data_IF_444317739635
#
_entry.id   IF_444317739635
#
_cell.length_a   1.000
_cell.length_b   1.000
_cell.length_c   1.000
_cell.angle_alpha   90.00
_cell.angle_beta   90.00
_cell.angle_gamma   90.00
#
_symmetry.space_group_name_H-M   'P 1'
#
loop_
_entity.id
_entity.type
_entity.pdbx_description
1 polymer ?
#
# COMPACT_ATOMS: atom_id res chain seq x y z
N UNK A 1 1.54 -0.39 22.63
CA UNK A 1 -0.16 -0.53 22.94
C UNK A 1 -0.09 -1.95 23.40
N UNK A 2 -1.31 -1.62 24.39
CA UNK A 2 -1.84 -2.68 25.76
C UNK A 2 -2.32 -3.57 24.51
N UNK A 3 -3.41 -3.40 24.21
CA UNK A 3 -4.45 -3.85 23.02
C UNK A 3 -4.14 -4.42 21.56
N UNK A 4 -3.33 -3.86 20.98
CA UNK A 4 -2.33 -4.39 19.89
C UNK A 4 -1.46 -4.97 19.74
N UNK A 5 -0.02 -5.18 19.82
CA UNK A 5 0.84 -5.69 19.72
C UNK A 5 0.79 -6.40 21.00
N UNK A 6 0.88 -6.35 21.95
CA UNK A 6 1.44 -6.81 23.42
C UNK A 6 0.15 -7.94 23.42
N UNK A 7 -1.41 -7.96 22.87
CA UNK A 7 -2.29 -9.11 22.91
C UNK A 7 -1.47 -10.21 21.83
N UNK A 8 -1.02 -9.57 20.15
CA UNK A 8 -1.27 -10.46 19.35
C UNK A 8 0.51 -11.37 19.88
N UNK A 9 1.63 -10.46 20.51
CA UNK A 9 2.41 -11.05 21.19
C UNK A 9 2.57 -12.38 22.56
N UNK A 10 1.15 -12.05 23.40
CA UNK A 10 0.85 -12.87 23.97
C UNK A 10 -0.07 -13.53 24.48
N UNK A 11 -1.10 -13.86 22.99
CA UNK A 11 -2.21 -14.27 22.46
C UNK A 11 -1.98 -15.64 21.21
N UNK A 12 -0.88 -14.63 20.54
CA UNK A 12 -0.38 -15.15 19.30
C UNK A 12 1.29 -15.74 18.87
N UNK A 13 0.71 -16.41 17.89
CA UNK A 13 2.06 -17.19 17.94
C UNK A 13 3.32 -16.03 17.21
N UNK A 14 4.43 -16.31 17.38
CA UNK A 14 5.22 -14.80 17.32
C UNK A 14 6.55 -15.67 16.75
N UNK A 15 6.99 -15.33 15.46
CA UNK A 15 7.92 -16.04 14.62
C UNK A 15 9.34 -15.04 14.69
N UNK A 16 10.22 -15.36 15.36
CA UNK A 16 11.33 -14.46 15.97
C UNK A 16 12.57 -14.44 14.46
N UNK A 17 12.45 -15.05 13.62
CA UNK A 17 13.12 -15.52 13.02
C UNK A 17 12.57 -15.63 10.93
N UNK A 18 11.82 -14.72 10.63
CA UNK A 18 10.93 -14.98 9.57
C UNK A 18 12.12 -14.51 8.13
N UNK A 19 12.11 -14.92 7.28
CA UNK A 19 13.15 -14.46 6.20
C UNK A 19 12.38 -15.08 4.73
N UNK A 20 12.31 -13.84 3.80
CA UNK A 20 11.73 -14.34 3.08
C UNK A 20 13.15 -15.48 2.01
N UNK A 21 12.86 -16.61 1.03
CA UNK A 21 12.99 -17.38 0.78
C UNK A 21 14.20 -17.29 -0.84
N UNK A 22 13.98 -15.58 -1.37
CA UNK A 22 14.36 -15.28 -2.46
C UNK A 22 14.71 -13.59 -2.57
N UNK A 23 15.56 -13.62 -3.27
CA UNK A 23 16.80 -12.25 -3.35
C UNK A 23 15.57 -10.63 -4.06
N UNK A 24 16.03 -9.72 -3.73
CA UNK A 24 15.08 -8.68 -4.46
C UNK A 24 14.39 -8.18 -4.04
N UNK A 25 13.91 -8.44 -2.57
CA UNK A 25 12.50 -8.17 -1.86
C UNK A 25 12.28 -6.75 -1.71
N UNK A 26 10.95 -6.73 -2.49
CA UNK A 26 10.64 -5.14 -2.03
C UNK A 26 8.65 -5.23 -2.36
N UNK A 27 8.32 -4.03 -1.89
CA UNK A 27 6.64 -4.29 -1.49
C UNK A 27 5.81 -5.43 -2.16
N UNK A 28 6.20 -4.87 -3.69
CA UNK A 28 4.82 -5.62 -4.35
C UNK A 28 5.42 -7.43 -3.82
N UNK A 29 6.57 -7.38 -4.23
CA UNK A 29 7.20 -9.44 -3.95
C UNK A 29 6.81 -9.74 -2.85
N UNK A 30 7.13 -9.04 -1.68
CA UNK A 30 6.76 -9.27 -0.35
C UNK A 30 5.46 -9.57 -0.09
N UNK A 31 4.44 -8.23 -0.20
CA UNK A 31 2.85 -8.19 0.18
C UNK A 31 2.30 -9.82 -0.94
N UNK A 32 2.87 -10.44 -2.15
CA UNK A 32 2.42 -11.37 -2.91
C UNK A 32 3.32 -12.59 -2.51
N UNK A 33 3.95 -12.72 -1.79
CA UNK A 33 4.62 -13.67 -1.04
C UNK A 33 4.01 -14.18 0.00
N UNK A 34 3.58 -12.93 0.77
CA UNK A 34 2.93 -12.87 2.57
C UNK A 34 1.35 -13.67 2.34
N UNK A 35 0.86 -13.15 1.10
CA UNK A 35 -1.11 -13.16 0.89
C UNK A 35 -0.69 -14.63 0.12
N UNK A 36 0.19 -14.81 -0.66
CA UNK A 36 0.09 -16.23 -1.13
C UNK A 36 0.72 -17.11 -1.00
N UNK A 37 1.51 -17.22 0.20
CA UNK A 37 2.16 -18.59 0.59
C UNK A 37 3.52 -18.86 -0.21
N UNK A 38 3.73 -17.82 -1.68
CA UNK A 38 4.73 -18.64 -1.95
C UNK A 38 5.61 -17.86 -2.82
N UNK A 39 6.58 -18.08 -3.35
CA UNK A 39 7.57 -17.52 -3.83
C UNK A 39 7.28 -16.42 -5.06
N UNK A 40 8.37 -15.12 -5.37
CA UNK A 40 8.20 -14.57 -6.83
C UNK A 40 7.81 -15.75 -8.20
N UNK A 41 8.57 -16.95 -8.26
CA UNK A 41 8.76 -17.72 -8.97
C UNK A 41 7.65 -18.75 -9.06
N UNK A 42 6.37 -18.39 -8.42
CA UNK A 42 5.42 -19.39 -8.29
C UNK A 42 4.13 -18.42 -8.74
N UNK A 43 4.25 -17.08 -7.82
CA UNK A 43 3.25 -16.27 -8.19
C UNK A 43 3.65 -15.28 -9.12
N UNK A 44 4.71 -15.51 -9.61
CA UNK A 44 4.85 -13.96 -10.93
C UNK A 44 5.22 -12.34 -10.28
N UNK A 45 4.68 -12.56 -9.40
CA UNK A 45 5.41 -10.86 -9.11
C UNK A 45 6.51 -10.89 -8.42
N UNK A 46 7.72 -10.38 -9.16
CA UNK A 46 8.95 -10.41 -8.98
C UNK A 46 9.66 -9.11 -8.01
N UNK A 47 8.39 -8.02 -8.61
CA UNK A 47 9.61 -6.75 -7.90
C UNK A 47 8.03 -5.93 -8.37
N UNK A 48 8.56 -4.66 -7.55
CA UNK A 48 7.15 -3.44 -7.96
C UNK A 48 6.98 -3.51 -9.53
N UNK A 49 7.92 -3.16 -9.98
CA UNK A 49 8.04 -2.73 -11.43
C UNK A 49 9.10 -3.90 -12.20
N UNK A 50 8.67 -4.04 -13.60
CA UNK A 50 9.87 -5.04 -14.17
C UNK A 50 9.35 -4.47 -15.87
N UNK A 51 10.41 -4.86 -16.73
CA UNK A 51 10.55 -4.41 -17.91
C UNK A 51 9.65 -5.87 -18.12
N UNK A 52 8.66 -5.67 -19.22
CA UNK A 52 7.86 -6.69 -20.09
C UNK A 52 8.63 -7.11 -21.22
N UNK A 53 8.99 -8.39 -21.21
CA UNK A 53 10.26 -8.61 -22.26
C UNK A 53 9.70 -8.37 -23.59
N UNK A 54 8.38 -8.85 -24.05
CA UNK A 54 7.53 -8.50 -25.26
C UNK A 54 7.41 -7.56 -25.89
N UNK A 55 6.68 -6.25 -25.00
CA UNK A 55 6.65 -4.75 -25.68
C UNK A 55 7.69 -3.77 -25.32
N UNK A 56 8.97 -4.70 -24.14
CA UNK A 56 10.04 -3.87 -24.30
C UNK A 56 9.93 -2.54 -23.23
N UNK A 57 8.58 -2.49 -23.02
CA UNK A 57 8.55 -1.28 -21.52
C UNK A 57 8.14 -1.94 -20.20
N UNK A 58 8.61 -0.98 -19.17
CA UNK A 58 8.59 -0.89 -17.56
C UNK A 58 6.96 -1.15 -17.35
N UNK A 59 6.49 -2.10 -17.07
CA UNK A 59 5.09 -2.58 -16.58
C UNK A 59 5.14 -2.73 -14.70
N UNK A 60 4.46 -1.81 -13.99
CA UNK A 60 3.46 -2.51 -12.56
C UNK A 60 3.30 -3.16 -12.60
N UNK A 61 3.59 -4.06 -11.08
CA UNK A 61 2.99 -5.47 -10.64
C UNK A 61 1.36 -5.55 -10.67
N UNK A 62 0.74 -4.63 -11.00
CA UNK A 62 -0.82 -4.72 -10.54
C UNK A 62 -1.23 -3.84 -11.87
N UNK A 63 -0.09 -3.52 -13.02
CA UNK A 63 -1.00 -2.79 -14.21
C UNK A 63 -1.66 -3.51 -15.23
N UNK A 64 -3.10 -3.13 -14.75
CA UNK A 64 -3.82 -3.82 -15.93
C UNK A 64 -5.33 -2.58 -17.04
N UNK A 65 -4.62 -2.58 -18.40
CA UNK A 65 -5.24 -1.46 -18.50
C UNK A 65 -7.28 -1.71 -18.90
N UNK A 66 -7.61 -2.83 -18.78
CA UNK A 66 -8.79 -3.37 -18.46
C UNK A 66 -9.41 -2.59 -17.78
N UNK A 67 -9.14 -2.55 -16.55
CA UNK A 67 -9.62 -1.86 -15.61
C UNK A 67 -9.69 -0.39 -15.32
N UNK A 68 -10.08 0.15 -14.68
CA UNK A 68 -10.13 1.31 -14.39
C UNK A 68 -10.09 2.41 -13.18
N UNK A 69 -9.14 3.15 -12.46
CA UNK A 69 -9.09 3.35 -11.09
C UNK A 69 -10.27 4.27 -10.55
N UNK A 70 -10.50 3.97 -9.70
CA UNK A 70 -11.33 5.09 -9.13
C UNK A 70 -11.08 6.28 -8.45
N UNK A 71 -11.27 7.90 -8.33
CA UNK A 71 -10.04 8.68 -8.19
C UNK A 71 -8.69 8.19 -7.78
N UNK A 72 -7.90 8.19 -8.87
CA UNK A 72 -6.97 7.74 -9.51
C UNK A 72 -6.66 7.27 -11.34
N UNK A 73 -5.19 7.54 -11.36
CA UNK A 73 -5.00 7.43 -12.98
C UNK A 73 -4.33 6.16 -13.23
N UNK A 74 -3.95 5.14 -11.98
CA UNK A 74 -3.75 3.80 -11.60
C UNK A 74 -4.72 2.89 -12.51
N UNK A 75 -4.43 1.87 -12.87
CA UNK A 75 -4.88 0.88 -13.49
C UNK A 75 -5.11 -0.23 -12.57
N UNK A 76 -5.46 -0.34 -11.74
CA UNK A 76 -4.77 -1.83 -11.08
C UNK A 76 -5.61 -2.96 -10.52
N UNK A 77 -4.89 -4.01 -11.25
CA UNK A 77 -5.58 -5.34 -10.70
C UNK A 77 -4.83 -6.27 -10.34
N UNK A 78 -5.79 -7.74 -9.66
CA UNK A 78 -3.90 -8.75 -9.23
C UNK A 78 -4.05 -9.57 -10.68
N UNK A 79 -4.26 -9.43 -11.74
CA UNK A 79 -4.28 -10.11 -12.85
C UNK A 79 -3.10 -10.95 -13.39
N UNK A 80 -2.04 -10.28 -12.58
CA UNK A 80 -0.34 -10.58 -12.72
C UNK A 80 -0.04 -11.85 -11.93
N UNK A 81 -0.83 -11.54 -10.86
CA UNK A 81 -0.77 -12.78 -9.59
C UNK A 81 -1.43 -14.11 -10.13
N UNK A 82 -0.30 -15.00 -10.41
CA UNK A 82 -0.50 -16.40 -11.07
C UNK A 82 -1.03 -17.15 -10.04
N UNK A 83 -1.43 -16.88 -8.41
CA UNK A 83 -1.57 -18.28 -7.31
C UNK A 83 -2.93 -17.34 -6.59
N UNK A 84 -3.36 -18.17 -6.04
CA UNK A 84 -4.07 -17.76 -5.05
C UNK A 84 -3.78 -17.08 -3.74
N UNK A 85 -4.85 -16.44 -3.07
CA UNK A 85 -4.30 -15.48 -1.68
C UNK A 85 -4.78 -16.37 -0.83
N UNK A 86 -4.62 -15.78 0.45
CA UNK A 86 -5.43 -15.77 2.04
C UNK A 86 -6.94 -16.04 1.55
N UNK A 87 -6.87 -14.77 1.08
CA UNK A 87 -8.38 -14.27 0.78
C UNK A 87 -9.52 -14.38 -0.34
N UNK A 88 -8.74 -15.21 -1.19
CA UNK A 88 -9.35 -16.52 -2.09
C UNK A 88 -9.78 -17.70 -1.41
N UNK A 89 -8.85 -17.75 -0.59
CA UNK A 89 -9.04 -19.12 0.12
C UNK A 89 -9.67 -18.96 1.10
N UNK A 90 -10.09 -17.57 1.93
CA UNK A 90 -11.61 -17.53 2.37
C UNK A 90 -12.20 -17.62 1.83
N UNK A 91 -12.95 -16.86 0.55
CA UNK A 91 -13.77 -17.22 -0.59
C UNK A 91 -14.27 -18.31 -0.88
N UNK A 92 -13.38 -19.44 -0.96
CA UNK A 92 -13.66 -20.55 -1.60
C UNK A 92 -14.12 -21.34 0.30
N UNK A 93 -13.13 -21.71 1.19
CA UNK A 93 -13.80 -21.78 2.28
C UNK A 93 -15.69 -21.88 3.12
N UNK A 94 -15.53 -20.42 2.18
CA UNK A 94 -16.92 -19.86 2.48
C UNK A 94 -17.93 -19.90 1.53
N UNK A 95 -17.73 -20.66 0.30
CA UNK A 95 -18.70 -20.61 -0.61
C UNK A 95 -19.23 -19.23 -0.91
N UNK A 96 -18.01 -17.89 -1.21
CA UNK A 96 -18.42 -16.89 -1.47
C UNK A 96 -18.85 -15.78 -0.74
N UNK A 97 -19.62 -16.71 0.17
CA UNK A 97 -20.14 -15.61 2.08
C UNK A 97 -19.38 -15.01 2.55
N UNK A 98 -17.56 -14.89 2.98
CA UNK A 98 -16.95 -14.39 3.23
C UNK A 98 -16.59 -12.94 2.80
N UNK A 99 -16.34 -11.73 3.44
CA UNK A 99 -16.32 -10.84 3.19
C UNK A 99 -14.81 -10.18 3.34
N UNK A 100 -14.66 -9.64 2.27
CA UNK A 100 -12.91 -9.38 2.14
C UNK A 100 -12.56 -8.21 1.14
N UNK A 101 -12.34 -7.00 2.25
CA UNK A 101 -11.72 -5.96 2.17
C UNK A 101 -10.47 -5.73 2.87
N UNK A 102 -9.63 -4.69 1.61
CA UNK A 102 -8.33 -4.27 1.80
C UNK A 102 -7.95 -3.15 1.96
N UNK A 103 -7.25 -2.37 2.97
CA UNK A 103 -6.80 -1.64 2.81
C UNK A 103 -5.57 -1.09 3.01
N UNK A 104 -4.62 -0.35 2.07
CA UNK A 104 -3.39 -0.28 2.53
C UNK A 104 -2.72 1.45 1.73
N UNK A 105 -1.87 1.49 2.68
CA UNK A 105 -1.46 3.25 1.42
C UNK A 105 -0.93 3.00 0.11
N UNK A 106 -0.84 1.53 -0.77
CA UNK A 106 -0.26 1.64 -1.97
C UNK A 106 -1.42 0.60 -2.28
N UNK A 107 -1.72 0.69 -3.83
CA UNK A 107 -2.08 0.24 -4.78
C UNK A 107 -1.91 -1.60 -4.94
N UNK A 108 -0.47 -1.31 -4.78
CA UNK A 108 -0.28 -3.31 -4.78
C UNK A 108 -0.49 -3.84 -3.66
N UNK A 109 0.04 -3.48 -2.78
CA UNK A 109 -0.42 -3.55 -1.41
C UNK A 109 -1.70 -4.03 -0.90
N UNK A 110 -2.70 -3.33 -1.16
CA UNK A 110 -4.34 -3.40 -1.32
C UNK A 110 -4.73 -4.51 -2.35
N UNK A 111 -3.99 -4.23 -3.32
CA UNK A 111 -4.61 -5.31 -4.43
C UNK A 111 -4.03 -6.88 -4.17
N UNK A 112 -2.99 -7.05 -3.95
CA UNK A 112 -2.62 -8.28 -3.39
C UNK A 112 -2.90 -9.08 -1.82
N UNK A 113 -3.57 -8.03 -1.13
CA UNK A 113 -3.99 -8.40 0.11
C UNK A 113 -5.61 -8.74 -0.53
N UNK A 114 -6.39 -7.97 -1.17
CA UNK A 114 -7.68 -8.73 -1.54
C UNK A 114 -7.91 -10.20 -1.89
N UNK A 115 -6.52 -9.99 -3.04
CA UNK A 115 -6.18 -11.19 -3.95
C UNK A 115 -7.59 -11.07 -5.24
N UNK A 116 -8.21 -12.64 -5.60
CA UNK A 116 -8.58 -12.32 -6.67
C UNK A 116 -9.96 -11.92 -7.15
N UNK A 117 -10.06 -12.84 -5.64
CA UNK A 117 -12.24 -13.01 -4.85
C UNK A 117 -12.39 -12.17 -3.98
N UNK A 118 -11.84 -10.92 -3.80
CA UNK A 118 -11.86 -10.04 -2.87
C UNK A 118 -13.24 -8.73 -3.04
N UNK A 119 -13.59 -8.12 -2.44
CA UNK A 119 -14.73 -7.39 -2.43
C UNK A 119 -14.13 -6.08 -2.35
N UNK A 120 -13.19 -5.80 -2.48
CA UNK A 120 -12.48 -4.32 -2.73
C UNK A 120 -10.95 -4.48 -2.32
N UNK A 121 -10.38 -3.36 -2.63
CA UNK A 121 -9.26 -2.94 -2.24
C UNK A 121 -9.06 -1.33 -2.70
N UNK A 122 -8.79 -0.78 -0.91
CA UNK A 122 -8.50 0.87 -1.41
C UNK A 122 -7.14 1.40 -1.18
N UNK A 123 -6.65 2.26 -1.49
CA UNK A 123 -5.66 2.72 -1.66
C UNK A 123 -5.46 4.41 -1.22
N UNK A 124 -4.57 4.85 -0.39
CA UNK A 124 -4.60 6.60 -0.68
C UNK A 124 -4.03 7.01 -1.97
N UNK A 125 -4.42 7.81 -2.69
CA UNK A 125 -3.72 8.22 -4.11
C UNK A 125 -2.85 9.52 -3.22
N UNK A 126 -1.43 9.48 -3.81
CA UNK A 126 -0.42 10.58 -2.89
C UNK A 126 -0.55 12.18 -3.20
N UNK A 127 -1.64 12.11 -4.43
CA UNK A 127 -1.53 13.76 -5.08
C UNK A 127 -3.04 14.27 -4.10
N UNK A 128 -3.94 13.58 -4.33
CA UNK A 128 -5.41 14.05 -3.54
C UNK A 128 -5.49 13.63 -2.48
N UNK A 129 -4.82 12.81 -1.51
CA UNK A 129 -5.14 12.30 -0.32
C UNK A 129 -6.24 11.34 -0.68
N UNK A 130 -7.24 11.43 -1.59
CA UNK A 130 -8.38 10.33 -1.19
C UNK A 130 -8.12 9.06 -1.42
N UNK A 131 -9.23 8.58 -1.10
CA UNK A 131 -9.34 6.34 -0.98
C UNK A 131 -9.93 6.93 -2.66
N UNK A 132 -8.50 5.85 -2.76
CA UNK A 132 -8.64 5.49 -4.47
C UNK A 132 -9.47 3.60 -4.70
N UNK A 133 -9.40 3.45 -5.41
CA UNK A 133 -9.57 2.02 -6.10
C UNK A 133 -9.66 1.24 -7.30
N UNK A 134 -10.79 0.57 -7.41
CA UNK A 134 -10.31 -0.39 -9.02
C UNK A 134 -11.78 -0.71 -9.45
N UNK A 135 -12.35 -0.60 -10.65
CA UNK A 135 -12.98 -1.35 -11.03
C UNK A 135 -13.02 -2.83 -11.29
N UNK A 136 -12.08 -3.49 -11.04
CA UNK A 136 -11.68 -4.83 -11.08
C UNK A 136 -12.80 -5.31 -9.56
N UNK A 137 -12.82 -5.11 -8.94
CA UNK A 137 -13.82 -5.10 -7.65
C UNK A 137 -14.88 -4.96 -7.77
N UNK A 138 -15.93 -4.44 -8.62
CA UNK A 138 -16.80 -3.91 -8.76
C UNK A 138 -17.14 -1.96 -9.18
N UNK A 139 -18.27 -1.64 -8.24
CA UNK A 139 -18.62 -0.26 -8.01
C UNK A 139 -17.67 0.03 -6.34
N UNK A 140 -17.36 1.67 -7.06
CA UNK A 140 -17.01 2.18 -5.61
C UNK A 140 -17.90 2.44 -4.69
N UNK A 141 -17.72 1.75 -2.98
CA UNK A 141 -18.55 2.16 -1.94
C UNK A 141 -18.77 3.09 -1.94
N UNK A 142 -20.50 3.67 -1.49
CA UNK A 142 -20.90 4.90 -1.36
C UNK A 142 -20.34 5.58 -0.35
N UNK A 143 -19.80 4.70 0.55
CA UNK A 143 -19.57 5.23 2.29
C UNK A 143 -17.93 5.54 2.04
N UNK A 144 -17.17 4.83 1.30
CA UNK A 144 -15.77 5.74 0.77
C UNK A 144 -15.68 6.78 -0.25
N UNK A 145 -16.73 6.90 -1.23
CA UNK A 145 -17.30 8.43 -2.14
C UNK A 145 -17.40 9.42 -1.19
N UNK A 146 -18.25 9.31 -0.05
CA UNK A 146 -18.83 9.99 1.13
C UNK A 146 -17.52 10.79 1.92
N UNK A 147 -16.66 9.59 2.10
CA UNK A 147 -15.68 9.87 3.13
C UNK A 147 -14.45 11.03 1.87
N UNK A 148 -14.30 10.88 1.05
CA UNK A 148 -13.48 11.66 -0.19
C UNK A 148 -14.33 12.52 -0.33
N UNK A 149 -15.53 12.70 -0.60
CA UNK A 149 -16.08 14.40 -0.62
C UNK A 149 -16.46 15.17 0.65
N UNK A 150 -16.10 14.55 1.97
CA UNK A 150 -16.45 15.11 3.09
C UNK A 150 -14.42 16.24 3.54
N UNK A 151 -13.61 15.52 2.83
CA UNK A 151 -12.66 16.21 3.09
C UNK A 151 -11.98 15.89 4.10
N UNK A 152 -12.36 14.39 5.11
CA UNK A 152 -12.39 14.67 6.49
C UNK A 152 -10.75 14.26 6.61
N UNK A 153 -9.66 13.53 5.62
CA UNK A 153 -8.79 13.41 5.51
C UNK A 153 -7.76 14.82 5.14
N UNK A 154 -7.63 16.02 4.53
CA UNK A 154 -7.28 17.02 4.91
C UNK A 154 -7.22 17.81 5.95
N UNK A 155 -8.49 18.13 6.43
CA UNK A 155 -8.68 18.99 8.17
C UNK A 155 -7.22 18.12 9.01
N UNK A 156 -7.33 16.95 8.59
CA UNK A 156 -6.27 15.89 10.01
C UNK A 156 -5.31 16.19 9.17
N UNK A 157 -4.60 15.82 8.10
CA UNK A 157 -3.18 16.19 7.27
C UNK A 157 -3.09 17.51 7.50
N UNK A 158 -3.51 18.34 7.44
CA UNK A 158 -3.16 19.95 7.64
C UNK A 158 -3.42 20.27 9.06
N UNK A 159 -3.69 19.30 10.18
CA UNK A 159 -3.32 19.65 11.62
C UNK A 159 -1.85 18.68 12.26
N UNK A 160 -1.61 18.03 11.31
CA UNK A 160 -0.42 16.86 11.56
C UNK A 160 1.02 17.73 11.27
N UNK A 161 1.40 18.01 12.77
CA UNK A 161 3.31 18.44 12.27
C UNK A 161 4.05 17.40 12.51
N UNK A 162 4.87 16.97 11.97
CA UNK A 162 6.29 16.30 11.88
C UNK A 162 6.89 17.16 12.53
N UNK A 163 7.89 16.69 13.52
CA UNK A 163 8.98 17.19 14.54
C UNK A 163 9.27 16.16 14.70
N UNK A 164 11.44 16.23 14.88
CA UNK A 164 12.01 15.15 14.88
C UNK A 164 11.55 15.07 16.52
N UNK A 165 12.01 13.56 17.09
CA UNK A 165 11.81 12.72 17.98
C UNK A 165 12.73 13.43 19.61
N UNK A 166 13.76 14.17 19.13
CA UNK A 166 14.44 14.89 19.77
C UNK A 166 15.00 16.12 19.24
N UNK A 167 15.51 17.07 20.61
CA UNK A 167 16.26 18.36 20.10
C UNK A 167 16.81 18.41 18.71
N UNK A 168 16.84 19.19 18.32
CA UNK A 168 18.17 19.06 16.63
C UNK A 168 19.23 19.15 16.76
N UNK A 169 19.85 19.48 18.35
CA UNK A 169 20.90 19.52 18.56
C UNK A 169 21.78 18.48 19.30
N UNK A 170 21.20 17.45 19.07
CA UNK A 170 20.77 16.06 19.53
C UNK A 170 21.52 15.17 18.39
N UNK A 171 21.28 15.78 17.15
CA UNK A 171 21.78 14.68 15.87
C UNK A 171 22.92 14.93 15.14
N UNK A 172 23.79 15.21 16.37
CA UNK A 172 25.12 15.56 15.75
C UNK A 172 25.93 14.62 14.31
N UNK A 173 25.54 13.57 14.41
CA UNK A 173 26.24 13.10 12.95
C UNK A 173 25.24 12.97 11.69
N UNK A 174 23.94 13.37 12.01
CA UNK A 174 23.71 13.87 10.73
C UNK A 174 24.34 14.80 9.90
N UNK A 175 24.43 15.11 8.27
CA UNK A 175 24.60 15.72 7.15
C UNK A 175 23.99 17.00 7.53
N UNK A 176 24.90 18.25 7.70
CA UNK A 176 24.03 19.32 7.70
C UNK A 176 22.91 19.29 7.41
N UNK A 177 21.46 19.33 8.47
CA UNK A 177 20.15 19.45 7.92
C UNK A 177 19.77 20.16 6.86
N UNK A 178 19.98 21.44 6.70
CA UNK A 178 20.21 22.36 5.93
C UNK A 178 20.43 21.74 4.69
N UNK A 179 21.33 20.65 4.49
CA UNK A 179 22.00 20.43 2.93
C UNK A 179 20.85 19.48 2.85
N UNK A 180 20.62 18.44 3.70
CA UNK A 180 19.17 17.18 3.13
C UNK A 180 17.72 17.97 3.63
N UNK A 181 17.52 18.97 4.10
CA UNK A 181 16.05 19.61 3.83
C UNK A 181 15.82 20.56 2.82
N UNK A 182 16.67 21.36 2.59
CA UNK A 182 16.86 22.20 1.35
C UNK A 182 16.67 21.90 -0.43
N UNK A 183 17.82 20.41 -0.14
CA UNK A 183 17.21 19.68 -1.72
C UNK A 183 15.56 19.62 -1.90
N UNK A 184 14.85 19.48 -1.29
CA UNK A 184 14.06 19.41 -1.54
C UNK A 184 13.33 20.29 -0.99
N UNK A 185 12.65 21.31 -2.49
CA UNK A 185 11.90 22.80 -2.07
C UNK A 185 10.52 22.81 -1.62
N UNK A 186 10.05 22.21 -0.25
CA UNK A 186 9.22 21.89 0.12
C UNK A 186 8.86 23.86 0.18
N UNK A 187 7.66 24.26 -1.09
CA UNK A 187 7.25 25.35 -0.62
C UNK A 187 7.00 25.55 0.72
N UNK A 188 7.62 26.99 1.14
CA UNK A 188 7.74 27.54 2.47
C UNK A 188 6.69 27.51 3.77
N UNK A 189 5.96 27.43 2.97
CA UNK A 189 4.26 27.46 3.81
C UNK A 189 4.07 26.15 4.71
N UNK A 190 4.51 25.09 4.19
CA UNK A 190 4.17 24.11 5.09
C UNK A 190 5.64 23.26 5.18
N UNK A 191 6.07 24.07 5.97
CA UNK A 191 7.59 23.21 6.58
C UNK A 191 6.80 21.89 7.39
N UNK A 192 7.12 20.89 7.89
CA UNK A 192 6.64 19.91 8.74
C UNK A 192 5.18 19.85 8.78
N UNK A 193 4.73 19.45 7.34
CA UNK A 193 3.72 19.72 7.76
C UNK A 193 2.87 17.97 6.88
N UNK A 194 2.57 17.06 7.77
CA UNK A 194 2.43 15.81 6.98
C UNK A 194 2.22 15.69 5.91
N UNK A 195 1.13 16.15 5.45
CA UNK A 195 0.66 15.72 3.80
C UNK A 195 1.68 16.24 2.88
N UNK A 196 2.79 16.76 3.29
CA UNK A 196 4.26 16.81 1.97
C UNK A 196 4.75 15.38 1.99
N UNK A 197 4.89 14.64 3.12
CA UNK A 197 5.40 13.65 3.11
C UNK A 197 4.30 12.31 2.21
N UNK A 198 2.73 12.56 2.00
CA UNK A 198 1.79 12.15 1.26
C UNK A 198 2.22 12.42 -0.43
N UNK A 199 2.11 13.49 -0.75
CA UNK A 199 2.31 14.29 -1.94
C UNK A 199 3.35 14.68 -2.65
N UNK A 200 4.02 14.38 -1.86
CA UNK A 200 6.04 14.09 -2.69
C UNK A 200 6.58 12.66 -2.74
#
# INVERSE_FOLDING_TARGET
>A
GERGFKRLWKEGRVFHNAEYTFSGVDRASAMAAIYSGSTPSVNGIISNRWMDVATLRPVNSTDDAAFMGYYTDQTCAPTKLLTSTIADELKIATQGKGIVYAIAPFCDAAIFAAGHAGNGAFWINPTTGKWSGTTYYGEFPWWASQYNDRQAIDSRISSVTWEPVFPRGMYTFLPDWRDVVFKYKFDDDRNNKFRRFITS
#
